data_IF_801386168552
#
_entry.id   IF_801386168552
#
_cell.length_a   1.000
_cell.length_b   1.000
_cell.length_c   1.000
_cell.angle_alpha   90.00
_cell.angle_beta   90.00
_cell.angle_gamma   90.00
#
_symmetry.space_group_name_H-M   'P 1'
#
loop_
_entity.id
_entity.type
_entity.pdbx_description
1 polymer ?
#
# COMPACT_ATOMS: atom_id res chain seq x y z
N UNK A 1 -8.06 -6.83 43.10
CA UNK A 1 -6.63 -6.86 42.04
C UNK A 1 -7.10 -5.86 40.79
N UNK A 2 -6.09 -5.32 40.73
CA UNK A 2 -6.41 -3.69 39.61
C UNK A 2 -6.58 -3.96 38.37
N UNK A 3 -7.65 -4.11 37.34
CA UNK A 3 -7.47 -4.41 35.98
C UNK A 3 -6.67 -2.78 35.49
N UNK A 4 -5.06 -2.77 35.55
CA UNK A 4 -4.38 -1.50 34.52
C UNK A 4 -5.16 -2.07 33.77
N UNK A 5 -5.49 -0.68 32.96
CA UNK A 5 -5.99 -0.39 31.39
C UNK A 5 -4.74 -0.14 31.22
N UNK A 6 -4.65 -1.34 29.38
CA UNK A 6 -3.85 -1.24 28.98
C UNK A 6 -3.07 0.28 28.01
N UNK A 7 -3.48 1.39 28.15
CA UNK A 7 -3.05 2.56 27.76
C UNK A 7 -2.41 1.70 26.14
N UNK A 8 -3.12 1.53 25.56
CA UNK A 8 -2.36 1.00 23.74
C UNK A 8 -1.94 2.45 23.46
N UNK A 9 -0.13 2.32 23.20
CA UNK A 9 0.52 2.98 22.84
C UNK A 9 0.24 4.15 21.56
N UNK A 10 0.26 5.35 21.86
CA UNK A 10 -0.72 6.10 21.07
C UNK A 10 0.36 6.27 19.81
N UNK A 11 0.04 5.49 18.62
CA UNK A 11 1.30 6.21 17.43
C UNK A 11 0.49 7.25 17.28
N UNK A 12 1.61 8.37 16.15
CA UNK A 12 1.28 9.72 15.72
C UNK A 12 2.23 9.13 14.56
N UNK A 13 1.58 9.67 12.91
CA UNK A 13 2.35 8.79 11.92
C UNK A 13 1.74 10.65 11.57
N UNK A 14 3.21 11.20 10.38
CA UNK A 14 3.59 12.26 9.29
C UNK A 14 4.31 11.62 8.34
N UNK A 15 3.96 11.79 7.43
CA UNK A 15 5.16 12.20 6.07
C UNK A 15 5.96 12.74 6.04
N UNK A 16 7.03 12.13 5.50
CA UNK A 16 8.19 13.08 5.68
C UNK A 16 8.18 13.51 3.98
N UNK A 17 8.51 14.67 3.56
CA UNK A 17 8.79 14.91 2.86
C UNK A 17 9.99 15.16 2.13
N UNK A 18 10.46 15.43 0.54
CA UNK A 18 11.93 15.60 -0.06
C UNK A 18 12.55 14.31 -0.89
N UNK A 19 11.54 13.53 -0.47
CA UNK A 19 12.15 11.96 -1.29
C UNK A 19 11.08 11.81 -2.51
N UNK A 20 9.69 12.04 -2.85
CA UNK A 20 8.90 11.69 -3.82
C UNK A 20 7.88 12.87 -4.03
N UNK A 21 8.20 12.93 -5.17
CA UNK A 21 7.65 13.66 -5.96
C UNK A 21 6.05 13.92 -5.37
N UNK A 22 4.99 12.93 -5.26
CA UNK A 22 3.95 12.37 -4.85
C UNK A 22 3.52 13.06 -3.44
N UNK A 23 4.65 13.18 -2.84
CA UNK A 23 4.68 13.70 -1.20
C UNK A 23 4.87 15.77 -1.18
N UNK A 24 4.97 16.10 -2.13
CA UNK A 24 5.71 16.95 -2.08
C UNK A 24 4.81 18.46 -2.30
N UNK A 25 3.61 17.83 -2.72
CA UNK A 25 2.35 18.69 -2.28
C UNK A 25 1.55 17.86 -3.97
N UNK A 26 0.37 18.62 -4.49
CA UNK A 26 -0.41 18.55 -5.32
C UNK A 26 0.15 18.21 -6.19
N UNK A 27 0.39 16.63 -6.73
CA UNK A 27 1.13 16.11 -8.02
C UNK A 27 -0.19 15.60 -9.23
N UNK A 28 -0.09 15.94 -10.21
CA UNK A 28 -0.89 14.90 -11.15
C UNK A 28 -0.85 13.65 -10.95
N UNK A 29 -1.25 12.68 -10.53
CA UNK A 29 -1.29 11.48 -10.77
C UNK A 29 -0.75 10.61 -11.71
N UNK A 30 0.38 9.79 -11.49
CA UNK A 30 1.14 9.19 -12.50
C UNK A 30 0.83 7.80 -12.11
N UNK A 31 0.52 6.93 -13.07
CA UNK A 31 0.52 5.56 -12.77
C UNK A 31 2.26 4.86 -11.94
N UNK A 32 2.89 4.88 -12.96
CA UNK A 32 3.80 4.73 -13.35
C UNK A 32 5.05 5.74 -13.25
N UNK A 33 5.58 6.99 -12.57
CA UNK A 33 6.71 7.75 -12.79
C UNK A 33 8.14 7.17 -13.04
N UNK A 34 8.90 7.33 -13.15
CA UNK A 34 10.26 6.84 -13.43
C UNK A 34 10.94 6.90 -11.55
N UNK A 35 11.62 5.83 -11.32
CA UNK A 35 12.16 5.75 -10.10
C UNK A 35 11.21 5.98 -9.22
N UNK A 36 9.77 5.24 -9.36
CA UNK A 36 8.68 5.47 -8.44
C UNK A 36 8.26 6.98 -8.03
N UNK A 37 8.69 7.68 -8.89
CA UNK A 37 8.91 9.33 -8.14
C UNK A 37 9.70 9.79 -7.57
N UNK A 38 10.79 9.21 -6.77
CA UNK A 38 12.08 9.45 -6.74
C UNK A 38 12.42 10.86 -7.29
N UNK A 39 12.76 12.17 -6.16
CA UNK A 39 12.79 13.36 -6.09
C UNK A 39 14.23 13.76 -6.88
N UNK A 40 15.20 13.17 -6.65
CA UNK A 40 16.48 13.23 -6.39
C UNK A 40 17.52 11.96 -7.53
N UNK A 41 17.04 12.09 -8.69
CA UNK A 41 17.29 10.84 -9.25
C UNK A 41 18.42 11.35 -10.75
N UNK A 42 18.70 12.30 -10.28
CA UNK A 42 20.03 12.70 -11.24
C UNK A 42 21.33 12.02 -11.21
N UNK A 43 21.63 11.48 -9.48
CA UNK A 43 22.61 10.69 -9.64
C UNK A 43 22.68 9.39 -10.40
N UNK A 44 23.97 8.89 -10.39
CA UNK A 44 23.91 7.34 -10.89
C UNK A 44 23.87 6.45 -10.05
N UNK A 45 23.67 7.16 -8.48
CA UNK A 45 23.32 6.14 -7.11
C UNK A 45 22.45 6.35 -6.24
N UNK A 46 21.46 7.20 -6.74
CA UNK A 46 20.18 7.44 -6.33
C UNK A 46 19.47 6.56 -5.41
N UNK A 47 19.65 5.46 -5.26
CA UNK A 47 19.26 4.56 -4.67
C UNK A 47 19.84 4.26 -3.23
N UNK A 48 21.00 4.17 -3.57
CA UNK A 48 21.75 4.56 -1.77
C UNK A 48 21.51 5.63 -1.57
N UNK A 49 22.29 6.90 -2.20
CA UNK A 49 21.94 8.21 -1.47
C UNK A 49 19.88 8.20 -0.72
N UNK A 50 19.19 7.67 -1.21
CA UNK A 50 18.01 7.65 -0.87
C UNK A 50 18.26 6.40 0.69
N UNK A 51 18.57 5.26 0.26
CA UNK A 51 18.90 4.66 1.87
C UNK A 51 19.85 5.06 2.61
N UNK A 52 20.94 5.76 2.39
CA UNK A 52 21.92 6.70 2.84
C UNK A 52 20.86 7.59 3.36
N UNK A 53 20.16 8.69 3.23
CA UNK A 53 19.18 9.22 3.74
C UNK A 53 18.38 9.09 4.99
N UNK A 54 17.60 7.66 4.54
CA UNK A 54 16.68 7.06 5.21
C UNK A 54 17.21 6.48 6.40
N UNK A 55 19.05 6.24 6.49
CA UNK A 55 19.71 5.70 7.39
C UNK A 55 20.19 6.67 8.47
N UNK A 56 20.43 8.13 7.74
CA UNK A 56 20.48 9.13 8.54
C UNK A 56 19.30 9.43 9.34
N UNK A 57 18.34 9.25 9.13
CA UNK A 57 17.22 9.53 9.61
C UNK A 57 16.71 8.41 10.92
N UNK A 58 16.92 7.42 10.75
CA UNK A 58 17.01 6.37 11.84
C UNK A 58 17.95 6.53 12.62
N UNK A 59 19.10 6.72 12.58
CA UNK A 59 20.08 7.53 13.20
C UNK A 59 20.13 8.71 14.27
N UNK A 60 19.46 9.45 13.91
CA UNK A 60 19.10 10.60 14.06
C UNK A 60 17.56 10.52 15.09
N UNK A 61 16.70 9.79 14.86
CA UNK A 61 15.86 9.59 15.72
C UNK A 61 15.33 9.93 16.65
N UNK A 62 14.52 10.90 17.06
CA UNK A 62 14.41 10.82 19.05
C UNK A 62 13.81 9.63 19.11
N UNK A 63 14.32 9.30 20.53
CA UNK A 63 13.21 7.95 21.25
C UNK A 63 11.95 7.99 21.27
N UNK A 64 11.78 6.52 20.75
CA UNK A 64 10.41 6.52 20.52
C UNK A 64 9.81 6.55 18.94
N UNK A 65 10.79 7.23 18.30
CA UNK A 65 10.83 7.72 16.80
C UNK A 65 10.88 6.62 15.74
N UNK A 66 10.43 6.10 15.15
CA UNK A 66 10.59 5.19 13.91
C UNK A 66 10.29 5.93 12.46
N UNK A 67 11.41 5.41 11.32
CA UNK A 67 10.81 5.75 9.44
C UNK A 67 10.75 4.66 9.01
N UNK A 68 9.57 4.46 8.42
CA UNK A 68 9.07 3.66 7.46
C UNK A 68 8.80 3.95 6.20
N UNK A 69 9.15 3.26 4.91
CA UNK A 69 9.33 3.41 3.71
C UNK A 69 7.91 2.58 3.32
N UNK A 70 6.95 3.31 3.19
CA UNK A 70 6.09 2.39 2.75
C UNK A 70 5.19 2.39 1.04
N UNK A 71 5.55 1.27 0.67
CA UNK A 71 5.20 0.97 -1.30
C UNK A 71 4.09 1.32 -0.99
N UNK A 72 3.08 2.11 -1.19
CA UNK A 72 1.54 2.00 -0.86
C UNK A 72 0.66 1.57 -2.11
N UNK A 73 0.24 0.15 -2.76
CA UNK A 73 -0.02 0.21 -4.00
C UNK A 73 -1.91 -0.18 -3.97
N UNK A 74 -2.51 0.29 -5.18
CA UNK A 74 -3.64 0.07 -5.49
C UNK A 74 -3.85 -1.54 -6.25
N UNK A 75 -4.86 -2.24 -6.15
CA UNK A 75 -5.18 -3.20 -7.19
C UNK A 75 -5.44 -2.64 -8.53
N UNK A 76 -4.79 -3.47 -9.47
CA UNK A 76 -5.02 -3.16 -11.17
C UNK A 76 -6.67 -3.68 -10.72
N UNK A 77 -7.18 -3.06 -12.29
CA UNK A 77 -8.64 -3.05 -12.56
C UNK A 77 -9.44 -4.38 -12.26
N UNK A 78 -10.13 -4.60 -11.64
CA UNK A 78 -11.14 -5.41 -11.49
C UNK A 78 -12.14 -5.77 -12.27
N UNK A 79 -13.19 -6.52 -12.34
CA UNK A 79 -14.30 -6.80 -12.99
C UNK A 79 -15.25 -6.00 -12.21
N UNK A 80 -15.69 -5.30 -10.86
CA UNK A 80 -16.00 -4.78 -10.33
C UNK A 80 -16.12 -2.78 -10.70
N UNK A 81 -14.62 -2.57 -11.06
CA UNK A 81 -14.10 -1.18 -11.98
C UNK A 81 -14.95 -1.25 -13.27
N UNK A 82 -15.27 -2.40 -13.70
CA UNK A 82 -15.13 -2.12 -15.21
C UNK A 82 -17.28 -2.04 -14.95
N UNK A 83 -17.63 -2.48 -14.00
CA UNK A 83 -19.04 -2.29 -13.56
C UNK A 83 -19.47 -0.91 -12.97
N UNK A 84 -18.69 -0.08 -12.37
CA UNK A 84 -18.57 0.65 -11.60
C UNK A 84 -18.73 1.99 -12.63
N UNK A 85 -17.74 1.46 -13.67
CA UNK A 85 -17.20 2.78 -15.04
C UNK A 85 -18.85 2.41 -16.02
N UNK A 86 -19.28 1.40 -15.92
CA UNK A 86 -20.38 1.10 -16.66
C UNK A 86 -21.78 1.49 -16.63
N UNK A 87 -21.74 1.58 -15.39
CA UNK A 87 -23.34 1.86 -14.70
C UNK A 87 -23.27 2.95 -13.93
N UNK A 88 -22.00 3.65 -13.14
CA UNK A 88 -21.77 4.41 -12.41
C UNK A 88 -21.93 3.75 -10.88
N UNK A 89 -21.33 4.97 -9.59
CA UNK A 89 -21.30 4.55 -8.43
C UNK A 89 -23.10 4.13 -7.75
N UNK A 90 -23.35 5.14 -7.95
CA UNK A 90 -24.77 4.91 -7.37
C UNK A 90 -25.29 3.94 -7.95
N UNK A 91 -25.52 3.34 -8.65
CA UNK A 91 -26.16 2.57 -9.58
C UNK A 91 -25.32 0.74 -8.63
N UNK A 92 -24.05 1.26 -8.85
CA UNK A 92 -23.27 0.06 -8.07
C UNK A 92 -23.39 -0.19 -6.95
N UNK A 93 -23.87 0.89 -6.09
CA UNK A 93 -24.05 0.82 -4.17
C UNK A 93 -25.29 0.56 -4.13
N UNK A 94 -26.69 0.89 -5.07
CA UNK A 94 -27.94 0.73 -4.58
C UNK A 94 -28.21 -1.03 -5.43
N UNK A 95 -27.72 -1.74 -6.22
CA UNK A 95 -28.01 -2.51 -7.23
C UNK A 95 -26.85 -3.58 -7.65
N UNK A 96 -25.95 -3.31 -8.31
CA UNK A 96 -24.79 -3.95 -8.72
C UNK A 96 -23.81 -4.59 -7.97
N UNK A 97 -23.58 -4.12 -6.65
CA UNK A 97 -23.17 -4.20 -6.04
C UNK A 97 -23.47 -6.06 -5.21
N UNK A 98 -25.02 -5.51 -5.27
CA UNK A 98 -25.34 -7.39 -4.37
C UNK A 98 -25.85 -8.32 -5.37
N UNK A 99 -25.23 -8.03 -6.54
CA UNK A 99 -25.17 -9.29 -7.28
C UNK A 99 -23.82 -9.86 -7.75
N UNK A 100 -23.67 -10.72 -8.25
CA UNK A 100 -22.44 -11.29 -8.41
C UNK A 100 -22.02 -11.35 -9.86
N UNK A 101 -22.54 -10.75 -11.01
CA UNK A 101 -22.73 -10.09 -11.83
C UNK A 101 -24.05 -10.33 -12.93
N UNK A 102 -23.67 -10.21 -14.65
CA UNK A 102 -24.50 -10.21 -15.54
C UNK A 102 -24.59 -11.31 -16.22
N UNK A 103 -25.03 -10.67 -17.58
CA UNK A 103 -25.04 -11.54 -18.60
C UNK A 103 -23.12 -11.60 -19.43
N UNK A 104 -23.06 -10.47 -19.27
CA UNK A 104 -21.69 -10.09 -20.11
C UNK A 104 -20.20 -9.99 -19.00
N UNK A 105 -20.70 -10.40 -17.73
CA UNK A 105 -19.73 -10.10 -16.75
C UNK A 105 -19.59 -10.88 -15.47
N UNK A 106 -18.58 -11.03 -14.68
CA UNK A 106 -18.88 -11.41 -13.63
C UNK A 106 -17.84 -10.75 -12.20
N UNK A 107 -18.32 -10.30 -11.05
CA UNK A 107 -17.26 -9.15 -10.34
C UNK A 107 -17.78 -9.80 -9.02
N UNK A 108 -18.43 -10.96 -8.72
CA UNK A 108 -19.05 -11.45 -7.48
C UNK A 108 -18.83 -12.94 -7.06
N UNK A 109 -18.51 -13.20 -6.10
CA UNK A 109 -18.88 -12.74 -4.84
C UNK A 109 -17.12 -11.82 -4.16
N UNK A 110 -16.29 -12.19 -5.02
CA UNK A 110 -14.93 -11.69 -4.99
C UNK A 110 -14.57 -11.48 -6.70
N UNK A 111 -14.60 -9.80 -6.51
CA UNK A 111 -14.04 -9.83 -8.58
C UNK A 111 -13.06 -9.83 -8.15
N UNK A 112 -11.87 -10.90 -9.54
CA UNK A 112 -10.79 -10.85 -10.36
C UNK A 112 -10.57 -9.62 -10.86
N UNK A 113 -8.95 -9.30 -11.01
CA UNK A 113 -8.35 -8.45 -12.08
C UNK A 113 -9.13 -9.11 -13.47
N UNK A 114 -9.53 -7.80 -14.26
CA UNK A 114 -9.70 -7.94 -16.14
C UNK A 114 -8.33 -8.33 -16.26
N UNK A 115 -7.72 -8.40 -17.53
CA UNK A 115 -6.71 -8.51 -18.66
C UNK A 115 -5.98 -7.78 -18.32
N UNK A 116 -6.67 -6.21 -18.21
CA UNK A 116 -6.18 -4.76 -18.05
C UNK A 116 -5.33 -4.70 -16.76
N UNK A 117 -6.34 -5.24 -15.96
CA UNK A 117 -5.57 -5.18 -14.66
C UNK A 117 -4.48 -5.96 -14.17
N UNK A 118 -4.34 -7.12 -14.83
CA UNK A 118 -3.40 -8.34 -14.66
C UNK A 118 -2.14 -7.24 -15.35
N UNK A 119 -2.33 -6.34 -16.81
CA UNK A 119 -1.27 -5.54 -17.39
C UNK A 119 -0.50 -4.70 -16.80
N UNK A 120 -1.70 -3.87 -16.46
CA UNK A 120 -1.38 -2.93 -15.22
C UNK A 120 -0.26 -3.25 -13.69
N UNK A 121 -0.24 -5.05 -13.30
CA UNK A 121 0.60 -4.81 -12.17
C UNK A 121 1.63 -5.94 -13.06
N UNK A 122 1.85 -6.09 -14.27
CA UNK A 122 2.89 -6.60 -14.90
C UNK A 122 3.74 -5.20 -15.06
N UNK A 123 3.07 -3.82 -15.22
CA UNK A 123 4.14 -2.74 -15.69
C UNK A 123 4.30 -1.97 -14.03
N UNK A 124 4.02 -2.34 -12.77
CA UNK A 124 4.88 -2.59 -11.72
C UNK A 124 5.93 -3.06 -11.80
N UNK A 125 5.72 -4.18 -12.15
CA UNK A 125 6.66 -5.77 -11.96
C UNK A 125 8.10 -5.25 -12.82
N UNK A 126 7.81 -4.57 -14.34
CA UNK A 126 8.38 -4.27 -15.28
C UNK A 126 9.50 -3.02 -14.14
N UNK A 127 8.58 -2.10 -13.92
CA UNK A 127 9.89 -0.64 -12.89
C UNK A 127 10.26 -1.30 -12.06
N UNK A 128 10.03 -1.88 -11.40
CA UNK A 128 10.61 -2.86 -10.32
C UNK A 128 12.08 -3.75 -10.83
N UNK A 129 11.81 -4.54 -11.97
CA UNK A 129 13.15 -4.68 -12.77
C UNK A 129 13.60 -3.75 -12.92
N UNK A 130 13.55 -2.72 -13.83
CA UNK A 130 14.18 -1.88 -14.29
C UNK A 130 15.04 -1.26 -12.66
N UNK A 131 14.52 -0.75 -11.97
CA UNK A 131 15.16 -0.20 -10.86
C UNK A 131 15.96 -0.79 -9.84
N UNK A 132 15.66 -2.51 -9.90
CA UNK A 132 16.75 -3.76 -9.22
C UNK A 132 17.87 -3.81 -10.06
N UNK A 133 17.63 -3.59 -11.69
CA UNK A 133 18.45 -4.31 -12.59
C UNK A 133 19.88 -3.01 -12.74
N UNK A 134 19.75 -1.79 -12.30
CA UNK A 134 20.51 -0.63 -11.86
C UNK A 134 21.80 -1.36 -11.72
N UNK A 135 22.99 -1.04 -12.13
CA UNK A 135 24.49 -1.76 -11.78
C UNK A 135 25.43 -1.27 -10.02
N UNK A 136 25.03 -2.13 -9.52
CA UNK A 136 25.19 -1.22 -8.14
C UNK A 136 24.81 -0.47 -7.59
N UNK A 137 23.47 -0.19 -7.82
CA UNK A 137 22.79 0.89 -7.40
C UNK A 137 20.74 0.19 -7.20
N UNK A 138 20.86 -0.80 -6.66
CA UNK A 138 19.10 -1.72 -7.01
C UNK A 138 18.33 -0.95 -6.03
N UNK A 139 16.87 -0.43 -6.40
CA UNK A 139 16.01 0.02 -5.59
C UNK A 139 15.82 -0.96 -4.27
N UNK A 140 15.75 -0.52 -3.10
CA UNK A 140 15.76 -1.13 -1.70
C UNK A 140 14.28 -2.09 -1.53
N UNK A 141 13.79 -3.27 -1.43
CA UNK A 141 13.44 -3.98 -1.47
C UNK A 141 12.53 -4.28 -0.29
N UNK A 142 10.98 -4.28 -0.66
CA UNK A 142 10.43 -4.32 0.93
C UNK A 142 11.07 -6.02 1.82
N UNK A 143 11.22 -5.73 3.02
CA UNK A 143 10.95 -6.91 3.68
C UNK A 143 10.00 -7.42 4.29
N UNK A 144 8.89 -6.24 4.65
CA UNK A 144 7.21 -7.13 4.69
C UNK A 144 6.07 -6.56 3.57
N UNK A 145 5.54 -7.79 3.29
CA UNK A 145 4.34 -7.28 2.13
C UNK A 145 3.18 -7.69 3.14
N UNK A 146 2.31 -6.72 2.51
CA UNK A 146 0.51 -6.86 3.32
C UNK A 146 0.04 -6.57 2.22
N UNK A 147 -1.01 -7.54 1.76
CA UNK A 147 -2.05 -7.26 1.29
C UNK A 147 -3.66 -7.21 2.09
N UNK A 148 -4.81 -6.59 1.41
CA UNK A 148 -6.28 -7.00 0.97
C UNK A 148 -5.95 -8.15 1.10
N UNK A 149 -7.43 -8.95 1.39
CA UNK A 149 -7.31 -10.74 1.26
C UNK A 149 -8.77 -10.78 -0.21
N UNK A 150 -9.11 -9.49 -0.40
CA UNK A 150 -9.71 -9.64 -1.93
C UNK A 150 -8.49 -10.24 -3.08
N UNK A 151 -9.40 -11.00 -4.29
CA UNK A 151 -8.60 -11.88 -4.93
C UNK A 151 -7.62 -11.15 -6.23
N UNK A 152 -8.60 -9.79 -6.25
CA UNK A 152 -7.66 -8.29 -7.00
C UNK A 152 -6.59 -7.91 -6.55
N UNK A 153 -6.69 -7.55 -5.15
CA UNK A 153 -5.02 -7.01 -4.45
C UNK A 153 -4.34 -8.40 -4.29
N UNK A 154 -4.82 -9.68 -3.95
CA UNK A 154 -3.37 -10.91 -4.08
C UNK A 154 -2.97 -10.73 -5.40
N UNK A 155 -4.13 -11.12 -6.27
CA UNK A 155 -3.39 -10.92 -8.03
C UNK A 155 -2.29 -9.71 -8.26
N UNK A 156 -2.92 -8.17 -7.44
CA UNK A 156 -2.13 -7.75 -7.98
C UNK A 156 -0.76 -7.81 -7.71
N UNK A 157 -0.60 -7.78 -6.02
CA UNK A 157 0.42 -8.34 -5.33
C UNK A 157 1.68 -9.50 -6.14
N UNK A 158 1.09 -10.35 -6.08
CA UNK A 158 1.67 -11.71 -6.85
C UNK A 158 2.32 -11.49 -8.23
N UNK A 159 1.40 -10.95 -8.81
CA UNK A 159 2.14 -9.73 -10.02
C UNK A 159 3.24 -9.12 -10.30
N UNK A 160 2.93 -8.45 -9.05
CA UNK A 160 3.57 -7.48 -8.94
C UNK A 160 5.29 -7.76 -8.52
N UNK A 161 5.40 -8.46 -8.04
CA UNK A 161 6.30 -9.18 -7.00
C UNK A 161 6.70 -10.71 -7.85
N UNK A 162 6.13 -10.82 -8.91
CA UNK A 162 6.46 -12.40 -9.96
C UNK A 162 7.94 -11.75 -10.00
N UNK A 163 9.31 -13.38 -9.92
CA UNK A 163 10.35 -13.14 -10.23
C UNK A 163 11.30 -12.28 -9.67
N UNK A 164 11.03 -11.70 -8.81
CA UNK A 164 11.47 -10.17 -7.57
C UNK A 164 11.52 -11.22 -6.70
N UNK A 165 10.68 -11.64 -5.44
CA UNK A 165 10.41 -11.67 -4.35
C UNK A 165 10.20 -13.12 -4.47
N UNK A 166 10.95 -14.35 -3.59
CA UNK A 166 11.03 -15.75 -3.81
C UNK A 166 9.09 -16.21 -3.10
N UNK A 167 9.05 -17.12 -3.90
CA UNK A 167 7.54 -17.67 -3.98
C UNK A 167 7.28 -18.10 -2.96
N UNK A 168 5.79 -17.99 -2.64
CA UNK A 168 5.50 -18.71 -0.97
C UNK A 168 5.33 -19.98 -0.72
N UNK A 169 6.23 -20.19 -1.44
CA UNK A 169 6.41 -21.90 -1.49
C UNK A 169 7.49 -22.06 0.01
N UNK A 170 8.29 -21.41 0.21
CA UNK A 170 8.74 -21.04 1.35
C UNK A 170 8.25 -20.58 2.69
N UNK A 171 7.21 -21.57 3.39
CA UNK A 171 6.55 -21.35 4.59
C UNK A 171 7.70 -20.41 5.24
N UNK A 172 8.53 -20.41 5.74
CA UNK A 172 9.15 -19.30 6.31
C UNK A 172 9.92 -18.00 5.93
N UNK A 173 9.97 -17.92 4.64
CA UNK A 173 10.03 -16.57 4.22
C UNK A 173 9.85 -15.34 4.86
N UNK A 174 10.63 -14.52 5.35
CA UNK A 174 9.85 -13.22 6.42
C UNK A 174 9.00 -12.43 5.22
N UNK A 175 9.11 -12.37 3.65
CA UNK A 175 9.16 -11.35 2.87
C UNK A 175 7.71 -12.14 2.51
N UNK A 176 6.92 -13.03 2.60
CA UNK A 176 5.77 -14.01 2.52
C UNK A 176 5.20 -12.94 2.80
N UNK A 177 3.57 -12.50 1.61
CA UNK A 177 2.68 -11.84 1.54
C UNK A 177 1.58 -11.89 3.19
N UNK A 178 1.41 -10.82 4.03
CA UNK A 178 0.89 -11.09 5.31
C UNK A 178 -0.62 -10.52 4.68
N UNK A 179 -1.77 -11.45 4.85
CA UNK A 179 -2.94 -11.04 4.53
C UNK A 179 -3.80 -10.63 5.91
N UNK A 180 -4.19 -9.34 5.47
CA UNK A 180 -5.13 -8.51 6.62
C UNK A 180 -6.40 -8.69 6.16
N UNK A 181 -6.61 -10.00 6.87
CA UNK A 181 -8.01 -10.59 7.13
C UNK A 181 -8.45 -9.02 8.22
N UNK A 182 -10.14 -8.94 7.57
CA UNK A 182 -10.53 -7.92 8.89
C UNK A 182 -11.69 -8.83 9.49
N UNK A 183 -11.13 -8.60 10.72
CA UNK A 183 -12.01 -9.38 11.50
C UNK A 183 -12.85 -7.75 12.28
N UNK A 184 -13.35 -6.87 11.81
CA UNK A 184 -13.89 -6.00 12.26
C UNK A 184 -14.80 -5.25 11.42
N UNK A 185 -15.07 -6.32 9.71
CA UNK A 185 -15.59 -5.55 8.87
C UNK A 185 -16.89 -6.59 8.91
N UNK A 186 -18.06 -5.69 8.78
CA UNK A 186 -19.68 -6.76 8.94
C UNK A 186 -19.94 -6.47 7.72
N UNK A 187 -20.58 -7.55 6.89
CA UNK A 187 -21.71 -7.65 5.47
C UNK A 187 -22.49 -6.47 5.76
N UNK A 188 -22.69 -6.64 6.96
CA UNK A 188 -24.78 -5.89 7.43
C UNK A 188 -24.37 -4.55 7.99
N UNK A 189 -23.22 -4.12 7.81
CA UNK A 189 -23.17 -2.57 8.08
C UNK A 189 -22.32 -1.60 7.06
N UNK A 190 -22.59 -0.39 6.58
CA UNK A 190 -22.32 0.67 5.94
C UNK A 190 -21.54 1.34 6.93
N UNK A 191 -19.97 1.18 6.80
CA UNK A 191 -19.43 1.81 7.83
C UNK A 191 -19.21 3.19 6.90
N UNK A 192 -19.62 4.55 8.11
CA UNK A 192 -19.29 5.45 8.19
C UNK A 192 -18.06 5.85 7.95
N UNK A 193 -17.70 7.35 7.24
CA UNK A 193 -15.85 8.02 7.01
C UNK A 193 -15.50 7.81 8.13
N UNK A 194 -15.81 8.13 9.86
CA UNK A 194 -15.13 8.27 10.45
C UNK A 194 -14.99 6.72 11.04
N UNK A 195 -15.51 5.73 11.04
CA UNK A 195 -15.31 4.25 11.31
C UNK A 195 -14.18 4.06 10.39
N UNK A 196 -14.32 4.05 9.43
CA UNK A 196 -13.60 3.61 8.31
C UNK A 196 -11.89 4.52 8.44
N UNK A 197 -12.17 5.81 8.75
CA UNK A 197 -11.04 5.95 9.48
C UNK A 197 -10.19 5.52 10.44
N UNK A 198 -10.86 5.13 11.56
CA UNK A 198 -10.90 4.62 12.64
C UNK A 198 -10.37 3.15 12.58
N UNK A 199 -10.77 2.45 11.98
CA UNK A 199 -10.37 0.95 11.85
C UNK A 199 -9.20 1.35 10.56
N UNK A 200 -8.91 2.18 9.70
CA UNK A 200 -7.25 1.88 9.11
C UNK A 200 -6.30 2.43 9.73
N UNK A 201 -7.01 3.53 11.17
CA UNK A 201 -5.90 3.78 12.26
C UNK A 201 -5.41 2.51 12.93
N UNK A 202 -6.43 1.89 13.34
CA UNK A 202 -5.72 0.83 13.97
C UNK A 202 -5.45 -0.77 13.30
N UNK A 203 -5.75 -0.71 11.75
CA UNK A 203 -5.21 -1.47 11.00
C UNK A 203 -3.62 -1.01 11.06
N UNK A 204 -3.41 0.42 10.79
CA UNK A 204 -1.56 1.19 10.98
C UNK A 204 -1.40 0.74 12.21
N UNK A 205 -2.00 1.13 12.85
CA UNK A 205 -1.19 0.57 14.29
C UNK A 205 -0.68 -0.68 14.50
N UNK A 206 -1.66 -1.67 14.45
CA UNK A 206 -1.19 -2.95 14.34
C UNK A 206 0.09 -3.46 13.37
N UNK A 207 -0.22 -2.69 11.96
CA UNK A 207 1.72 -3.32 11.35
C UNK A 207 2.45 -2.87 11.73
N UNK A 208 2.52 -1.37 12.82
CA UNK A 208 3.98 -0.75 13.11
C UNK A 208 3.87 -1.05 14.24
N UNK A 209 3.27 -1.50 14.85
CA UNK A 209 3.51 -2.05 16.58
C UNK A 209 3.60 -3.63 16.93
N UNK A 210 2.74 -4.45 16.17
CA UNK A 210 2.73 -6.06 16.23
C UNK A 210 3.18 -6.75 15.12
N UNK A 211 3.48 -6.05 14.10
CA UNK A 211 4.04 -7.24 12.47
C UNK A 211 5.31 -6.30 12.31
N UNK A 212 5.52 -5.52 12.53
CA UNK A 212 6.89 -4.79 11.88
C UNK A 212 8.11 -5.09 13.01
N UNK A 213 9.23 -5.65 12.71
CA UNK A 213 10.22 -5.81 13.51
C UNK A 213 11.05 -4.62 13.44
N UNK A 214 12.20 -4.06 14.36
CA UNK A 214 13.16 -2.87 14.46
C UNK A 214 13.87 -2.74 13.08
N UNK A 215 13.91 -4.22 11.92
CA UNK A 215 14.98 -4.24 10.86
C UNK A 215 14.10 -3.78 9.61
N UNK A 216 12.83 -3.44 10.00
CA UNK A 216 11.73 -3.88 8.59
C UNK A 216 11.88 -2.04 7.96
N UNK A 217 12.43 -1.74 7.56
CA UNK A 217 12.73 0.06 6.88
C UNK A 217 11.71 -0.32 5.67
N UNK A 218 11.63 -0.89 4.78
CA UNK A 218 10.62 -0.78 3.66
C UNK A 218 9.89 -1.83 3.63
N UNK A 219 8.63 -1.44 3.99
CA UNK A 219 7.46 -2.12 3.53
C UNK A 219 6.80 -2.40 2.24
N UNK A 220 5.59 -3.23 1.68
CA UNK A 220 4.47 -2.78 0.75
C UNK A 220 3.00 -2.90 1.37
N UNK A 221 2.05 -2.55 0.87
CA UNK A 221 0.81 -2.51 1.42
C UNK A 221 -0.16 -2.42 -0.07
N UNK A 222 -0.87 -3.41 -0.58
CA UNK A 222 -1.64 -3.72 -1.13
C UNK A 222 -2.59 -3.49 -1.57
N UNK A 223 -3.65 -3.07 -1.80
CA UNK A 223 -5.46 -2.44 -1.52
C UNK A 223 -6.31 -1.69 -2.26
N UNK A 224 -7.07 -1.30 -2.25
CA UNK A 224 -8.20 -0.56 -2.61
C UNK A 224 -7.88 1.00 -2.58
N UNK A 225 -8.14 1.60 -3.40
CA UNK A 225 -8.57 3.16 -3.62
C UNK A 225 -8.53 3.94 -2.24
N UNK A 226 -9.76 3.08 -1.75
CA UNK A 226 -10.78 3.70 -0.45
C UNK A 226 -9.47 3.92 0.89
N UNK A 227 -8.57 2.58 1.03
CA UNK A 227 -7.57 2.26 1.71
C UNK A 227 -6.58 3.34 1.66
N UNK A 228 -5.69 3.13 0.56
CA UNK A 228 -5.01 4.00 0.13
C UNK A 228 -5.20 5.44 0.43
N UNK A 229 -6.17 6.14 0.13
CA UNK A 229 -6.67 7.17 0.19
C UNK A 229 -6.47 7.63 2.20
N UNK A 230 -7.51 6.68 2.90
CA UNK A 230 -7.44 6.88 4.21
C UNK A 230 -5.68 6.42 4.79
N UNK A 231 -4.94 5.76 4.69
CA UNK A 231 -3.30 5.68 4.80
C UNK A 231 -2.68 7.33 4.92
N UNK A 232 -3.06 7.69 3.67
CA UNK A 232 -2.19 8.86 3.32
C UNK A 232 -3.26 10.00 4.27
N UNK A 233 -4.39 10.26 3.90
CA UNK A 233 -4.81 11.36 5.38
C UNK A 233 -4.03 10.46 6.76
N UNK A 234 -3.98 9.60 7.06
CA UNK A 234 -4.18 9.18 8.16
C UNK A 234 -2.28 9.65 8.93
N UNK A 235 -1.56 9.57 7.46
CA UNK A 235 0.01 9.87 7.49
C UNK A 235 -0.01 11.54 7.28
N UNK A 236 -0.90 12.65 7.12
CA UNK A 236 -0.79 13.71 6.71
C UNK A 236 -0.19 13.85 5.14
N UNK A 237 -0.23 12.49 4.27
CA UNK A 237 0.24 12.89 3.01
C UNK A 237 -0.73 14.22 2.22
N UNK A 238 -0.23 14.83 1.17
CA UNK A 238 -1.60 15.35 0.25
C UNK A 238 -2.42 14.51 -0.42
N UNK A 239 -3.60 14.78 -0.38
CA UNK A 239 -4.09 14.59 -1.07
C UNK A 239 -3.81 13.56 -3.28
N UNK A 240 -3.53 12.74 -3.33
CA UNK A 240 -3.17 11.77 -4.19
C UNK A 240 -3.85 10.79 -4.70
N UNK A 241 -5.06 10.79 -5.51
CA UNK A 241 -5.48 9.70 -6.14
C UNK A 241 -4.62 8.50 -7.19
N UNK A 242 -4.51 7.47 -5.99
CA UNK A 242 -3.33 6.32 -7.39
C UNK A 242 -4.60 5.99 -7.88
N UNK A 243 -4.35 6.11 -9.29
CA UNK A 243 -4.71 5.05 -10.74
C UNK A 243 -4.89 3.38 -10.29
N UNK A 244 -5.22 2.80 -11.24
CA UNK A 244 -5.47 1.21 -11.26
C UNK A 244 -4.25 0.78 -11.02
N UNK A 245 -3.95 -0.31 -10.42
CA UNK A 245 -2.01 -0.89 -10.53
C UNK A 245 -1.25 0.44 -10.08
N UNK A 246 -1.41 1.76 -9.71
CA UNK A 246 -0.86 2.89 -9.14
C UNK A 246 0.02 2.55 -7.93
N UNK A 247 1.09 2.94 -7.76
CA UNK A 247 1.86 2.51 -6.51
C UNK A 247 2.44 4.16 -6.09
N UNK A 248 2.69 4.55 -4.54
CA UNK A 248 2.85 5.57 -4.39
C UNK A 248 3.71 5.25 -3.30
N UNK A 249 5.31 5.59 -2.94
CA UNK A 249 5.83 5.40 -2.32
C UNK A 249 5.85 6.86 -1.28
N UNK A 250 5.71 6.04 -0.20
CA UNK A 250 5.98 7.28 1.03
C UNK A 250 7.06 7.15 2.45
N UNK A 251 7.72 7.99 2.50
CA UNK A 251 8.26 7.85 3.79
C UNK A 251 7.60 8.60 5.05
N UNK A 252 7.23 7.33 5.92
CA UNK A 252 6.63 7.78 7.13
C UNK A 252 7.13 7.77 8.44
N UNK A 253 7.10 8.65 9.13
CA UNK A 253 7.19 8.70 10.40
C UNK A 253 6.74 8.62 11.74
N UNK A 254 6.86 7.72 12.28
CA UNK A 254 6.02 6.62 13.54
C UNK A 254 6.26 7.58 14.72
N UNK A 255 6.01 8.13 15.65
CA UNK A 255 6.46 8.01 16.87
C UNK A 255 4.70 8.10 17.67
N UNK A 256 6.02 6.93 18.68
CA UNK A 256 5.25 6.00 19.73
C UNK A 256 4.98 6.79 21.01
N UNK A 257 3.98 7.05 21.40
CA UNK A 257 3.37 7.90 22.66
C UNK A 257 3.19 7.06 24.22
#
# INVERSE_FOLDING_TARGET
MSKVGNFAQRIRYETVTGFFIQSDGPATPQAHPPAFGLASRTSSTYWKEFEASIKSLQQSAPKGVRYVVCWLARHGQGWHNVCVDKYGIDEWETHWSKLNGNRDMTWGPDAKLTPLGETQAKEVNALWKEELSRPGDPVPLPTKLFSSPLARALATLDLTFKDILPNGEDIDDPRKPLVLEDELWSETVSESDREFGSRMKATLDHIFKDLLEETDTFISITAHSGVAAAILRLVGHPSYPLPGGGVVPVVIRATFQ
#
